data_IF_802368612292
#
_entry.id   IF_802368612292
#
_cell.length_a   1.000
_cell.length_b   1.000
_cell.length_c   1.000
_cell.angle_alpha   90.00
_cell.angle_beta   90.00
_cell.angle_gamma   90.00
#
_symmetry.space_group_name_H-M   'P 1'
#
loop_
_entity.id
_entity.type
_entity.pdbx_description
1 polymer ?
#
# COMPACT_ATOMS: atom_id res chain seq x y z
N UNK A 1 -26.08 58.15 -69.76
CA UNK A 1 -26.29 57.83 -67.94
C UNK A 1 -26.93 56.58 -67.55
N UNK A 2 -26.36 55.35 -66.92
CA UNK A 2 -26.70 54.29 -66.58
C UNK A 2 -25.13 53.28 -66.53
N UNK A 3 -24.45 53.46 -65.84
CA UNK A 3 -23.54 52.72 -65.08
C UNK A 3 -22.72 53.14 -64.00
N UNK A 4 -23.39 52.54 -62.70
CA UNK A 4 -24.06 53.00 -61.16
C UNK A 4 -24.58 51.89 -60.48
N UNK A 5 -25.55 51.38 -61.14
CA UNK A 5 -26.17 50.70 -59.95
C UNK A 5 -25.40 48.79 -59.47
N UNK A 6 -24.83 48.42 -59.88
CA UNK A 6 -23.86 47.36 -60.08
C UNK A 6 -22.69 47.07 -59.05
N UNK A 7 -22.02 48.11 -58.22
CA UNK A 7 -21.55 48.14 -57.47
C UNK A 7 -21.81 48.04 -55.99
N UNK A 8 -22.81 48.62 -55.92
CA UNK A 8 -23.65 49.01 -54.59
C UNK A 8 -24.28 47.47 -53.71
N UNK A 9 -24.88 46.55 -55.07
CA UNK A 9 -25.24 45.09 -54.69
C UNK A 9 -24.15 44.11 -54.52
N UNK A 10 -22.97 44.15 -54.49
CA UNK A 10 -21.93 43.47 -54.51
C UNK A 10 -20.91 43.87 -53.05
N UNK A 11 -21.36 45.32 -52.63
CA UNK A 11 -20.74 45.74 -51.47
C UNK A 11 -21.21 44.84 -50.21
N UNK A 12 -22.95 44.88 -50.30
CA UNK A 12 -23.92 44.91 -49.36
C UNK A 12 -23.40 43.11 -49.05
N UNK A 13 -23.46 42.42 -50.53
CA UNK A 13 -23.08 40.97 -49.91
C UNK A 13 -21.55 40.41 -49.13
N UNK A 14 -20.36 41.34 -49.51
CA UNK A 14 -19.42 41.25 -48.91
C UNK A 14 -19.71 41.35 -47.31
N UNK A 15 -20.27 42.55 -46.96
CA UNK A 15 -20.38 42.54 -45.99
C UNK A 15 -21.38 41.73 -44.92
N UNK A 16 -22.25 40.69 -45.41
CA UNK A 16 -23.00 39.51 -44.90
C UNK A 16 -22.35 38.60 -44.73
N UNK A 17 -21.38 38.12 -45.56
CA UNK A 17 -20.04 36.96 -45.42
C UNK A 17 -19.02 37.35 -44.97
N UNK A 18 -18.82 38.62 -44.11
CA UNK A 18 -17.73 38.68 -43.31
C UNK A 18 -18.04 38.34 -41.61
N UNK A 19 -19.58 38.77 -41.57
CA UNK A 19 -19.69 38.77 -40.48
C UNK A 19 -20.49 37.19 -40.23
N UNK A 20 -20.94 36.62 -41.02
CA UNK A 20 -21.63 35.20 -40.34
C UNK A 20 -19.70 34.24 -40.48
N UNK A 21 -18.82 34.54 -41.14
CA UNK A 21 -17.39 34.20 -41.03
C UNK A 21 -16.42 34.50 -39.42
N UNK A 22 -16.99 35.73 -39.06
CA UNK A 22 -16.77 36.03 -37.70
C UNK A 22 -17.74 35.75 -36.60
N UNK A 23 -18.44 34.94 -36.75
CA UNK A 23 -19.74 34.86 -35.78
C UNK A 23 -19.31 33.14 -35.98
N UNK A 24 -18.78 32.44 -36.82
CA UNK A 24 -18.63 30.56 -36.88
C UNK A 24 -16.84 30.60 -36.21
N UNK A 25 -16.07 31.43 -36.08
CA UNK A 25 -14.54 31.27 -35.65
C UNK A 25 -14.92 31.72 -33.88
N UNK A 26 -15.96 32.79 -33.56
CA UNK A 26 -16.47 32.76 -32.50
C UNK A 26 -17.26 31.56 -31.66
N UNK A 27 -17.96 30.67 -32.48
CA UNK A 27 -19.16 29.85 -31.50
C UNK A 27 -17.91 28.46 -31.72
N UNK A 28 -16.78 28.50 -32.90
CA UNK A 28 -15.92 27.56 -32.73
C UNK A 28 -14.96 27.30 -30.98
N UNK A 29 -14.35 28.89 -31.23
CA UNK A 29 -14.14 29.14 -30.15
C UNK A 29 -14.79 29.07 -28.77
N UNK A 30 -15.32 29.06 -28.38
CA UNK A 30 -16.96 29.19 -27.17
C UNK A 30 -17.05 27.81 -27.47
N UNK A 31 -17.20 26.44 -28.06
CA UNK A 31 -17.40 25.25 -28.35
C UNK A 31 -15.84 24.81 -27.52
N UNK A 32 -14.94 25.18 -28.60
CA UNK A 32 -13.60 24.61 -27.77
C UNK A 32 -13.16 24.83 -25.95
N UNK A 33 -13.43 26.34 -25.67
CA UNK A 33 -13.26 26.65 -24.33
C UNK A 33 -13.97 25.96 -23.04
N UNK A 34 -15.66 25.38 -23.90
CA UNK A 34 -17.00 24.70 -23.22
C UNK A 34 -16.32 23.54 -22.62
N UNK A 35 -15.34 23.01 -24.19
CA UNK A 35 -15.45 21.60 -23.70
C UNK A 35 -13.84 21.06 -22.23
N UNK A 36 -13.41 22.44 -22.57
CA UNK A 36 -12.44 22.10 -21.69
C UNK A 36 -12.36 22.49 -19.94
N UNK A 37 -13.59 23.53 -20.20
CA UNK A 37 -14.11 23.47 -18.68
C UNK A 37 -14.63 22.30 -18.44
N UNK A 38 -15.78 21.44 -19.21
CA UNK A 38 -16.62 20.76 -18.84
C UNK A 38 -15.01 19.19 -18.70
N UNK A 39 -14.17 19.38 -19.40
CA UNK A 39 -13.43 18.30 -19.12
C UNK A 39 -12.38 18.25 -17.91
N UNK A 40 -12.38 19.62 -17.10
CA UNK A 40 -11.49 20.19 -16.00
C UNK A 40 -12.73 19.87 -15.18
N UNK A 41 -13.96 19.91 -14.94
CA UNK A 41 -15.06 19.78 -14.52
C UNK A 41 -14.76 18.51 -13.87
N UNK A 42 -15.29 17.64 -15.39
CA UNK A 42 -14.86 16.26 -14.43
C UNK A 42 -14.36 15.27 -14.21
N UNK A 43 -12.43 16.16 -14.35
CA UNK A 43 -11.77 15.22 -13.33
C UNK A 43 -11.45 15.57 -12.01
N UNK A 44 -12.17 17.25 -11.90
CA UNK A 44 -12.11 17.79 -10.34
C UNK A 44 -13.29 16.87 -9.45
N UNK A 45 -14.43 16.66 -10.13
CA UNK A 45 -15.60 15.84 -9.36
C UNK A 45 -15.07 14.40 -9.06
N UNK A 46 -14.35 13.89 -10.18
CA UNK A 46 -13.77 12.37 -10.16
C UNK A 46 -12.70 12.52 -8.57
N UNK A 47 -11.77 13.18 -8.42
CA UNK A 47 -10.76 13.35 -7.85
C UNK A 47 -11.64 13.68 -6.69
N UNK A 48 -12.55 14.43 -6.43
CA UNK A 48 -13.80 14.73 -4.87
C UNK A 48 -14.02 13.21 -4.49
N UNK A 49 -14.99 12.58 -5.68
CA UNK A 49 -15.55 11.86 -5.08
C UNK A 49 -14.46 10.21 -4.63
N UNK A 50 -13.45 10.32 -5.70
CA UNK A 50 -12.52 9.44 -5.40
C UNK A 50 -11.65 9.29 -3.83
N UNK A 51 -11.32 10.96 -3.41
CA UNK A 51 -11.10 11.27 -2.14
C UNK A 51 -11.84 10.85 -0.97
N UNK A 52 -13.28 10.67 -1.34
CA UNK A 52 -14.06 10.88 -0.31
C UNK A 52 -14.41 8.89 -0.30
N UNK A 53 -14.36 8.52 -1.24
CA UNK A 53 -14.29 7.14 -1.23
C UNK A 53 -13.48 6.37 -0.23
N UNK A 54 -11.98 7.26 -0.54
CA UNK A 54 -10.97 6.34 -0.03
C UNK A 54 -10.66 7.40 1.39
N UNK A 55 -11.31 8.21 1.86
CA UNK A 55 -11.37 8.75 3.25
C UNK A 55 -12.32 7.76 4.19
N UNK A 56 -13.86 7.35 3.60
CA UNK A 56 -14.62 6.71 3.82
C UNK A 56 -13.88 4.86 3.93
N UNK A 57 -13.45 4.38 3.03
CA UNK A 57 -13.09 3.12 3.21
C UNK A 57 -11.45 3.18 4.59
N UNK A 58 -11.42 4.08 5.02
CA UNK A 58 -10.39 4.32 5.91
C UNK A 58 -10.99 4.07 7.17
N UNK A 59 -11.83 5.56 6.96
CA UNK A 59 -12.56 5.47 8.04
C UNK A 59 -13.29 4.47 8.51
N UNK A 60 -14.01 3.32 8.03
CA UNK A 60 -14.41 2.05 8.55
C UNK A 60 -13.77 1.03 8.96
N UNK A 61 -12.42 1.06 8.08
CA UNK A 61 -11.35 -0.17 8.68
C UNK A 61 -10.62 0.58 10.21
N UNK A 62 -10.90 2.11 10.73
CA UNK A 62 -10.32 2.39 11.92
C UNK A 62 -11.47 2.70 12.92
N UNK A 63 -12.41 1.92 12.78
CA UNK A 63 -13.68 2.83 13.66
C UNK A 63 -14.53 1.57 14.98
N UNK A 64 -13.94 0.45 14.36
CA UNK A 64 -14.20 -0.40 15.55
C UNK A 64 -13.35 -1.78 16.11
N UNK A 65 -12.18 -1.07 15.70
CA UNK A 65 -10.81 -1.95 16.45
C UNK A 65 -11.42 -1.06 17.86
N UNK A 66 -11.81 -2.14 18.73
CA UNK A 66 -11.86 -1.98 20.05
C UNK A 66 -10.46 -2.52 20.55
N UNK A 67 -9.00 -2.32 21.46
CA UNK A 67 -8.57 -1.98 21.54
C UNK A 67 -8.40 -3.89 22.33
N UNK A 68 -8.16 -4.90 22.11
CA UNK A 68 -7.82 -5.97 22.07
C UNK A 68 -7.01 -5.70 23.59
N UNK A 69 -7.72 -6.08 24.39
CA UNK A 69 -7.16 -6.07 26.10
C UNK A 69 -5.91 -6.19 25.82
N UNK A 70 -5.58 -7.60 25.35
CA UNK A 70 -4.08 -7.91 25.21
C UNK A 70 -3.31 -8.49 23.96
N UNK A 71 -2.02 -7.15 23.77
CA UNK A 71 -1.54 -7.13 22.29
C UNK A 71 -1.30 -8.28 21.92
N UNK A 72 -1.73 -9.12 20.71
CA UNK A 72 -0.85 -10.53 20.59
C UNK A 72 0.45 -10.12 20.25
N UNK A 73 0.89 -10.87 20.44
CA UNK A 73 2.82 -11.16 20.52
C UNK A 73 3.01 -12.36 19.50
N UNK A 74 3.71 -11.85 18.62
CA UNK A 74 4.30 -12.91 17.67
C UNK A 74 5.43 -13.05 17.69
N UNK A 75 5.95 -14.06 17.61
CA UNK A 75 7.76 -14.63 17.25
C UNK A 75 7.59 -14.83 16.09
N UNK A 76 9.28 -14.43 15.36
CA UNK A 76 9.35 -14.96 14.39
C UNK A 76 11.00 -14.88 14.24
N UNK A 77 12.02 -16.21 13.96
CA UNK A 77 13.20 -16.54 13.45
C UNK A 77 13.48 -16.62 12.05
N UNK A 78 13.71 -15.51 11.02
CA UNK A 78 13.31 -16.21 9.44
C UNK A 78 14.76 -15.76 8.92
N UNK A 79 14.72 -16.06 7.75
CA UNK A 79 16.16 -15.80 7.01
C UNK A 79 16.21 -14.71 5.79
N UNK A 80 14.42 -14.47 5.59
CA UNK A 80 14.20 -13.68 5.23
C UNK A 80 13.42 -12.40 5.55
N UNK A 81 13.68 -11.01 5.92
CA UNK A 81 13.83 -10.02 6.64
C UNK A 81 12.33 -9.66 5.76
N UNK A 82 11.84 -9.76 4.65
CA UNK A 82 11.03 -9.16 4.07
C UNK A 82 9.59 -9.34 4.61
N UNK A 83 9.41 -10.79 4.18
CA UNK A 83 7.63 -10.92 4.97
C UNK A 83 6.99 -10.37 6.86
N UNK A 84 8.36 -10.38 7.29
CA UNK A 84 8.13 -9.91 9.03
C UNK A 84 8.19 -8.73 8.81
N UNK A 85 8.84 -8.00 7.57
CA UNK A 85 8.62 -6.25 8.00
C UNK A 85 7.07 -5.98 7.40
N UNK A 86 6.52 -6.73 6.12
CA UNK A 86 5.30 -6.52 6.16
C UNK A 86 4.04 -6.72 6.89
N UNK A 87 4.94 -7.71 7.62
CA UNK A 87 3.29 -8.78 8.54
C UNK A 87 3.49 -7.03 9.98
N UNK A 88 4.60 -6.43 10.14
CA UNK A 88 4.83 -5.18 11.54
C UNK A 88 4.13 -4.22 10.67
N UNK A 89 4.27 -3.46 9.57
CA UNK A 89 3.57 -2.79 8.81
C UNK A 89 2.04 -2.88 8.80
N UNK A 90 1.74 -3.85 8.38
CA UNK A 90 0.36 -4.16 8.55
C UNK A 90 -0.36 -4.59 9.97
N UNK A 91 0.29 -5.14 10.60
CA UNK A 91 -0.64 -5.40 12.29
C UNK A 91 0.03 -4.75 13.17
N UNK A 92 1.35 -4.15 13.19
CA UNK A 92 1.52 -2.97 14.31
C UNK A 92 0.72 -2.13 14.75
N UNK A 93 -0.05 -1.49 13.60
CA UNK A 93 -0.79 -0.35 14.50
C UNK A 93 -2.11 -0.91 14.53
N UNK A 94 -2.41 -2.33 14.38
CA UNK A 94 -3.43 -2.80 15.29
C UNK A 94 -2.55 -3.23 16.42
N UNK A 95 -2.01 -2.54 17.12
CA UNK A 95 -1.12 -3.18 18.17
C UNK A 95 -0.47 -4.67 18.79
N UNK A 96 -0.55 -5.49 17.57
CA UNK A 96 -0.16 -6.74 17.63
C UNK A 96 1.69 -6.62 18.45
N UNK A 97 2.37 -6.98 18.46
CA UNK A 97 3.83 -7.40 19.43
C UNK A 97 4.83 -7.79 18.71
N UNK A 98 5.77 -7.56 17.77
CA UNK A 98 7.02 -8.48 17.41
C UNK A 98 8.23 -9.05 18.03
N UNK A 99 8.18 -10.25 18.80
CA UNK A 99 9.94 -10.71 18.81
C UNK A 99 10.50 -11.33 17.26
N UNK A 100 11.27 -10.27 16.46
CA UNK A 100 11.55 -10.95 15.40
C UNK A 100 13.01 -10.96 16.13
N UNK A 101 13.41 -12.15 16.08
CA UNK A 101 15.10 -12.72 15.90
C UNK A 101 15.19 -13.06 14.72
N UNK A 102 15.73 -11.86 13.23
CA UNK A 102 15.34 -12.81 12.39
C UNK A 102 17.35 -13.48 12.34
N UNK A 103 17.62 -14.07 11.58
CA UNK A 103 18.98 -14.63 10.95
C UNK A 103 19.52 -14.49 9.79
N UNK A 104 18.48 -13.53 9.26
CA UNK A 104 19.04 -12.85 7.98
C UNK A 104 20.17 -12.07 7.92
N UNK A 105 21.54 -12.49 6.76
CA UNK A 105 22.39 -11.18 6.49
C UNK A 105 22.17 -9.79 6.46
N UNK A 106 20.86 -9.52 6.27
CA UNK A 106 19.99 -8.14 6.17
C UNK A 106 19.62 -7.58 7.30
N UNK A 107 19.67 -8.63 8.32
CA UNK A 107 18.87 -8.12 9.91
C UNK A 107 19.33 -6.60 10.18
N UNK A 108 20.71 -6.19 9.98
CA UNK A 108 21.23 -4.70 10.95
C UNK A 108 20.27 -3.92 9.94
N UNK A 109 20.13 -3.80 8.86
CA UNK A 109 19.28 -2.60 8.43
C UNK A 109 17.88 -2.34 8.72
N UNK A 110 17.38 -3.51 9.48
CA UNK A 110 16.04 -3.34 10.06
C UNK A 110 16.33 -3.59 11.47
N UNK A 111 17.71 -3.61 12.07
CA UNK A 111 17.91 -3.72 13.72
C UNK A 111 17.07 -4.86 14.29
N UNK A 112 16.78 -6.26 13.87
CA UNK A 112 16.01 -7.24 14.01
C UNK A 112 16.97 -8.40 14.18
N UNK A 113 18.65 -8.08 14.05
CA UNK A 113 19.16 -9.13 14.40
C UNK A 113 19.05 -9.88 16.04
N UNK A 114 19.56 -10.92 15.71
CA UNK A 114 18.96 -11.31 17.10
C UNK A 114 20.67 -12.24 17.11
N UNK A 115 21.42 -11.40 17.99
CA UNK A 115 22.89 -11.76 18.56
C UNK A 115 22.72 -12.43 19.63
N UNK A 116 21.30 -12.49 20.27
CA UNK A 116 21.15 -13.50 21.42
C UNK A 116 20.82 -14.74 21.37
N UNK A 117 20.57 -15.24 19.65
CA UNK A 117 19.16 -16.17 19.68
C UNK A 117 20.61 -17.73 20.20
N UNK A 118 20.12 -18.09 21.09
CA UNK A 118 20.72 -19.64 21.59
C UNK A 118 20.08 -20.93 20.71
N UNK A 119 21.05 -21.72 20.69
CA UNK A 119 20.57 -22.92 19.71
C UNK A 119 20.25 -22.88 18.78
N UNK A 120 19.58 -21.93 17.97
CA UNK A 120 20.07 -21.58 15.91
C UNK A 120 20.62 -20.58 16.15
N UNK A 121 21.84 -20.82 14.91
CA UNK A 121 22.77 -20.05 14.61
C UNK A 121 22.50 -20.11 13.27
N UNK A 122 22.98 -19.25 12.35
CA UNK A 122 22.84 -18.97 10.40
C UNK A 122 23.50 -19.87 10.13
N UNK A 123 24.30 -21.31 10.76
CA UNK A 123 24.91 -22.17 10.32
C UNK A 123 24.15 -23.44 10.50
N UNK A 124 23.31 -23.21 11.24
CA UNK A 124 22.63 -24.77 11.77
C UNK A 124 20.64 -24.75 11.29
N UNK A 125 20.62 -23.28 11.43
CA UNK A 125 19.54 -23.35 10.50
C UNK A 125 18.98 -24.07 9.40
N UNK A 126 19.89 -24.03 8.38
CA UNK A 126 19.25 -24.63 7.06
C UNK A 126 19.48 -25.89 7.42
N UNK A 127 20.20 -26.70 8.21
CA UNK A 127 20.36 -28.07 8.62
C UNK A 127 19.68 -28.68 9.69
N UNK A 128 18.33 -28.59 9.77
CA UNK A 128 17.04 -28.61 10.61
C UNK A 128 17.20 -30.11 11.16
N UNK A 129 17.30 -30.44 12.18
CA UNK A 129 17.52 -32.24 13.01
C UNK A 129 16.26 -32.26 13.73
N UNK A 130 15.85 -33.23 14.46
CA UNK A 130 15.28 -33.54 15.56
C UNK A 130 15.48 -33.04 16.60
N UNK A 131 17.03 -33.36 17.16
CA UNK A 131 17.94 -32.95 17.66
C UNK A 131 17.86 -31.42 18.27
N UNK A 132 18.38 -30.61 17.22
CA UNK A 132 17.90 -29.01 17.04
C UNK A 132 16.72 -28.38 17.32
N UNK A 133 15.63 -29.04 17.42
CA UNK A 133 14.56 -28.96 17.54
C UNK A 133 13.87 -28.88 19.07
N UNK A 134 14.56 -30.44 19.20
CA UNK A 134 14.51 -30.52 20.75
C UNK A 134 15.67 -29.77 21.95
N UNK A 135 16.46 -29.16 21.48
CA UNK A 135 17.13 -28.08 22.56
C UNK A 135 16.54 -27.05 22.10
N UNK A 136 15.81 -26.62 21.14
CA UNK A 136 15.38 -25.15 21.13
C UNK A 136 14.49 -25.14 21.69
N UNK A 137 13.25 -26.30 21.69
CA UNK A 137 12.00 -26.32 22.64
C UNK A 137 13.11 -26.23 24.09
N UNK A 138 14.22 -26.97 24.57
CA UNK A 138 14.06 -27.48 25.80
C UNK A 138 14.77 -25.79 26.76
N UNK A 139 15.92 -25.25 25.56
CA UNK A 139 16.14 -23.88 25.99
C UNK A 139 14.97 -22.43 26.16
N UNK A 140 13.91 -22.78 24.98
CA UNK A 140 13.04 -21.48 25.17
C UNK A 140 11.60 -21.73 25.99
N UNK A 141 11.38 -22.99 26.36
CA UNK A 141 10.18 -23.04 27.11
C UNK A 141 9.60 -22.19 27.82
N UNK A 142 10.79 -22.24 29.34
CA UNK A 142 10.77 -21.62 30.66
C UNK A 142 11.09 -19.94 30.23
N UNK A 143 11.29 -19.88 29.06
CA UNK A 143 11.74 -18.39 29.03
C UNK A 143 10.98 -17.67 29.21
N UNK A 144 10.83 -16.23 29.67
CA UNK A 144 10.15 -15.38 29.54
C UNK A 144 9.35 -14.30 28.78
N UNK A 145 10.36 -14.67 27.73
CA UNK A 145 10.04 -14.27 26.15
C UNK A 145 8.87 -15.37 25.71
N UNK A 146 9.29 -16.44 25.95
CA UNK A 146 8.08 -17.44 25.23
C UNK A 146 6.82 -17.62 26.20
N UNK A 147 6.90 -17.47 27.13
CA UNK A 147 5.20 -17.08 27.72
C UNK A 147 4.19 -15.85 27.60
N UNK A 148 5.44 -15.45 26.79
CA UNK A 148 4.76 -13.84 26.03
C UNK A 148 4.12 -14.05 24.52
N UNK A 149 4.65 -15.25 23.88
CA UNK A 149 4.07 -15.76 22.64
C UNK A 149 3.05 -16.28 22.34
N UNK A 150 2.07 -15.56 21.83
CA UNK A 150 0.88 -16.28 21.32
C UNK A 150 0.72 -16.83 20.37
N UNK A 151 1.36 -16.88 19.51
CA UNK A 151 1.80 -17.63 17.72
C UNK A 151 3.10 -17.12 17.68
N UNK A 152 3.49 -18.50 16.15
CA UNK A 152 4.28 -18.15 15.61
C UNK A 152 4.25 -17.82 14.18
N UNK A 153 5.18 -17.26 14.00
CA UNK A 153 5.20 -17.23 12.43
C UNK A 153 6.42 -17.48 11.50
N UNK A 154 6.67 -18.36 10.47
CA UNK A 154 7.81 -18.83 9.83
C UNK A 154 7.12 -18.83 8.21
N UNK A 155 8.12 -18.44 7.83
CA UNK A 155 8.20 -18.19 6.18
C UNK A 155 9.30 -19.36 5.48
N UNK A 156 10.33 -19.01 5.56
CA UNK A 156 11.24 -19.89 5.13
C UNK A 156 12.83 -19.78 5.86
N UNK A 157 13.15 -21.16 6.11
CA UNK A 157 12.95 -22.28 5.52
C UNK A 157 11.79 -22.96 6.17
N UNK A 158 10.35 -24.08 5.77
CA UNK A 158 9.68 -24.71 5.79
C UNK A 158 9.97 -25.53 7.64
N UNK A 159 11.41 -25.74 7.30
CA UNK A 159 11.98 -26.46 8.70
C UNK A 159 11.79 -25.71 10.05
N UNK A 160 11.74 -24.67 9.68
CA UNK A 160 11.62 -23.69 10.67
C UNK A 160 10.14 -23.52 11.70
N UNK A 161 9.52 -23.68 10.81
CA UNK A 161 8.24 -23.99 11.18
C UNK A 161 8.11 -25.44 12.03
N UNK A 162 8.69 -26.23 11.76
CA UNK A 162 8.87 -27.44 12.71
C UNK A 162 9.29 -27.40 13.44
N UNK A 163 10.01 -26.65 14.22
CA UNK A 163 10.70 -26.01 15.76
C UNK A 163 9.65 -25.62 16.55
N UNK A 164 8.62 -24.80 15.91
CA UNK A 164 7.49 -24.28 16.53
C UNK A 164 6.71 -25.19 17.35
N UNK A 165 6.67 -26.38 16.41
CA UNK A 165 4.95 -27.21 16.52
C UNK A 165 5.66 -27.87 18.40
N UNK A 166 6.00 -28.13 18.99
CA UNK A 166 6.75 -28.58 19.78
C UNK A 166 6.21 -27.39 21.10
N UNK A 167 5.50 -26.17 20.87
CA UNK A 167 5.35 -25.24 21.90
C UNK A 167 3.74 -25.19 21.92
N UNK A 168 2.79 -25.87 20.79
CA UNK A 168 1.29 -26.36 20.57
C UNK A 168 0.30 -24.83 20.50
N UNK A 169 1.48 -23.86 20.12
CA UNK A 169 0.32 -23.00 19.94
C UNK A 169 0.53 -22.37 18.73
#
# INVERSE_FOLDING_TARGET
MTRNSSLSLMFHRVKNIISHRKLRRFQKYIRQHCILILSVLTILIFIIIFREEITYHFYICTLDVQPYQNAITLWSSDYHISPIQDLKAILGPLGVQFFDKSLSYSCQRTRTCSPHLRVLTRTNEMNFSDQLASEFYEFYKNQTEMNLVDAFVCFHPVSMCELYMQFNR
#
